data_IF_230404825807
#
_entry.id   IF_230404825807
#
_cell.length_a   1.000
_cell.length_b   1.000
_cell.length_c   1.000
_cell.angle_alpha   90.00
_cell.angle_beta   90.00
_cell.angle_gamma   90.00
#
_symmetry.space_group_name_H-M   'P 1'
#
loop_
_entity.id
_entity.type
_entity.pdbx_description
1 polymer ?
#
# COMPACT_ATOMS: atom_id res chain seq x y z
N UNK A 1 -23.37 -5.05 -8.11
CA UNK A 1 -23.88 -5.68 -6.59
C UNK A 1 -24.09 -7.36 -7.45
N UNK A 2 -22.72 -7.80 -6.51
CA UNK A 2 -22.91 -9.55 -6.96
C UNK A 2 -23.86 -9.71 -5.09
N UNK A 3 -25.13 -10.93 -5.65
CA UNK A 3 -25.82 -11.46 -5.08
C UNK A 3 -25.21 -12.55 -3.56
N UNK A 4 -24.95 -11.69 -2.90
CA UNK A 4 -24.13 -12.53 -1.58
C UNK A 4 -23.26 -11.69 -0.85
N UNK A 5 -22.57 -11.72 0.19
CA UNK A 5 -21.56 -11.34 0.48
C UNK A 5 -20.53 -12.20 0.68
N UNK A 6 -19.44 -11.69 0.11
CA UNK A 6 -18.21 -12.61 -0.10
C UNK A 6 -17.63 -12.97 1.26
N UNK A 7 -16.83 -13.82 2.21
CA UNK A 7 -16.29 -13.84 3.21
C UNK A 7 -15.08 -13.08 3.52
N UNK A 8 -14.98 -12.80 4.80
CA UNK A 8 -13.70 -12.43 5.09
C UNK A 8 -12.24 -13.20 4.96
N UNK A 9 -11.81 -13.36 4.24
CA UNK A 9 -10.77 -14.93 4.00
C UNK A 9 -9.72 -14.28 4.45
N UNK A 10 -9.09 -13.41 5.08
CA UNK A 10 -8.13 -12.83 5.83
C UNK A 10 -8.49 -11.75 6.62
N UNK A 11 -9.21 -11.96 7.84
CA UNK A 11 -9.17 -10.78 9.10
C UNK A 11 -8.31 -9.57 8.87
N UNK A 12 -8.83 -8.47 9.85
CA UNK A 12 -7.74 -7.43 9.19
C UNK A 12 -6.08 -7.13 8.08
N UNK A 13 -6.53 -7.70 6.99
CA UNK A 13 -5.57 -7.83 5.97
C UNK A 13 -5.08 -6.53 5.55
N UNK A 14 -5.90 -5.48 5.43
CA UNK A 14 -5.57 -4.16 5.12
C UNK A 14 -6.07 -3.24 6.10
N UNK A 15 -6.05 -3.39 7.32
CA UNK A 15 -6.45 -3.01 8.62
C UNK A 15 -5.03 -2.47 9.22
N UNK A 16 -4.83 -0.99 8.66
CA UNK A 16 -3.58 -0.28 8.94
C UNK A 16 -3.12 0.13 10.56
N UNK A 17 -4.35 0.76 11.09
CA UNK A 17 -4.26 0.83 12.62
C UNK A 17 -4.32 -0.52 13.38
N UNK A 18 -4.57 -1.98 13.02
CA UNK A 18 -4.23 -2.99 13.43
C UNK A 18 -2.91 -3.48 13.37
N UNK A 19 -2.08 -3.23 11.95
CA UNK A 19 -1.21 -3.32 11.61
C UNK A 19 0.33 -2.58 12.91
N UNK A 20 -0.48 -1.40 12.94
CA UNK A 20 0.44 -0.35 13.85
C UNK A 20 0.14 -0.73 15.44
N UNK A 21 -0.56 -1.19 15.84
CA UNK A 21 -0.91 -1.74 16.87
C UNK A 21 0.07 -2.55 17.59
N UNK A 22 0.40 -3.82 16.19
CA UNK A 22 1.08 -5.26 16.21
C UNK A 22 2.58 -4.48 16.24
N UNK A 23 2.85 -3.41 15.36
CA UNK A 23 4.33 -2.88 15.46
C UNK A 23 4.80 -2.64 16.69
N UNK A 24 3.83 -1.36 17.38
CA UNK A 24 3.53 -1.01 18.96
C UNK A 24 3.88 -2.62 19.96
N UNK A 25 3.08 -3.35 19.95
CA UNK A 25 3.34 -4.53 21.38
C UNK A 25 4.57 -5.03 20.47
N UNK A 26 4.96 -5.29 18.99
CA UNK A 26 6.28 -6.32 19.46
C UNK A 26 7.62 -5.32 19.43
N UNK A 27 7.45 -4.22 19.45
CA UNK A 27 8.69 -3.15 19.76
C UNK A 27 8.94 -3.05 21.54
N UNK A 28 7.28 -2.90 21.86
CA UNK A 28 7.39 -3.38 23.74
C UNK A 28 8.23 -4.40 24.09
N UNK A 29 7.80 -6.34 23.34
CA UNK A 29 8.78 -6.79 23.45
C UNK A 29 10.08 -7.08 23.20
N UNK A 30 10.46 -6.46 22.57
CA UNK A 30 11.77 -6.58 21.51
C UNK A 30 12.76 -7.86 21.52
N UNK A 31 11.59 -9.03 21.50
CA UNK A 31 12.22 -10.77 21.68
C UNK A 31 13.88 -11.00 21.13
N UNK A 32 13.96 -9.92 19.89
CA UNK A 32 15.05 -10.47 18.94
C UNK A 32 15.79 -9.09 19.41
N UNK A 33 15.84 -8.05 20.24
CA UNK A 33 16.85 -6.95 20.75
C UNK A 33 17.34 -6.55 19.12
N UNK A 34 15.99 -6.26 18.21
CA UNK A 34 16.38 -5.51 17.16
C UNK A 34 15.84 -3.66 17.38
N UNK A 35 14.87 -3.84 18.42
CA UNK A 35 14.41 -2.51 18.15
C UNK A 35 15.66 -1.06 18.09
N UNK A 36 16.87 -0.93 18.86
CA UNK A 36 17.41 0.17 18.80
C UNK A 36 17.70 0.13 17.45
N UNK A 37 18.31 -0.76 16.67
CA UNK A 37 18.61 -0.62 15.14
C UNK A 37 17.54 -0.02 14.97
N UNK A 38 16.11 -0.74 15.04
CA UNK A 38 15.26 -0.09 13.95
C UNK A 38 14.56 1.40 14.19
N UNK A 39 15.02 2.14 15.54
CA UNK A 39 14.89 2.72 15.74
C UNK A 39 14.80 4.03 15.09
N UNK A 40 15.42 4.27 13.73
CA UNK A 40 14.77 5.35 12.33
C UNK A 40 13.53 5.12 11.76
N UNK A 41 13.61 3.94 11.64
CA UNK A 41 11.91 3.49 10.78
C UNK A 41 11.17 4.12 11.91
N UNK A 42 11.03 3.09 13.50
CA UNK A 42 10.12 3.53 13.97
C UNK A 42 9.71 4.98 14.01
N UNK A 43 10.40 5.70 14.25
CA UNK A 43 10.06 7.54 14.92
C UNK A 43 9.76 8.01 13.71
N UNK A 44 10.05 7.42 12.21
CA UNK A 44 9.39 7.96 11.01
C UNK A 44 7.73 7.52 11.13
N UNK A 45 7.76 6.17 11.46
CA UNK A 45 6.05 5.88 11.45
C UNK A 45 5.63 6.73 12.39
N UNK A 46 5.78 6.41 13.66
CA UNK A 46 5.80 7.15 14.76
C UNK A 46 4.90 8.66 14.77
N UNK A 47 5.67 9.43 13.86
CA UNK A 47 5.33 10.64 13.13
C UNK A 47 4.31 10.81 12.60
N UNK A 48 3.90 10.04 11.84
CA UNK A 48 3.09 9.83 11.03
C UNK A 48 1.48 9.40 11.61
N UNK A 49 2.18 8.67 12.63
CA UNK A 49 0.79 7.66 13.07
C UNK A 49 -0.92 8.15 13.02
N UNK A 50 -1.03 9.42 13.18
CA UNK A 50 -2.17 9.88 13.26
C UNK A 50 -3.02 9.95 11.72
N UNK A 51 -2.20 9.89 10.73
CA UNK A 51 -2.42 9.55 9.12
C UNK A 51 -3.25 7.89 9.05
N UNK A 52 -2.37 6.99 9.57
CA UNK A 52 -2.83 5.72 9.76
C UNK A 52 -4.07 5.08 9.68
N UNK A 53 -4.91 5.98 10.13
CA UNK A 53 -6.41 5.54 10.60
C UNK A 53 -7.61 6.45 9.28
N UNK A 54 -7.21 7.02 8.50
CA UNK A 54 -7.33 8.29 7.27
C UNK A 54 -8.75 7.23 6.57
N UNK A 55 -8.29 6.04 6.44
CA UNK A 55 -9.25 5.54 5.47
C UNK A 55 -10.31 5.19 6.02
N UNK A 56 -10.22 4.15 6.98
CA UNK A 56 -10.86 3.36 7.99
C UNK A 56 -11.97 4.19 8.87
N UNK A 57 -11.06 6.04 9.15
CA UNK A 57 -12.48 6.76 9.68
C UNK A 57 -12.94 7.49 8.94
N UNK A 58 -12.97 7.09 7.78
CA UNK A 58 -13.93 7.98 6.44
C UNK A 58 -14.45 6.59 6.29
N UNK A 59 -14.26 5.35 6.35
CA UNK A 59 -15.67 3.98 5.66
C UNK A 59 -16.24 4.37 7.36
N UNK A 60 -15.98 4.27 8.63
CA UNK A 60 -16.78 4.49 9.39
C UNK A 60 -17.64 5.72 10.10
N UNK A 61 -17.65 6.69 9.38
CA UNK A 61 -18.31 8.24 9.14
C UNK A 61 -19.29 7.66 7.64
N UNK A 62 -19.01 6.60 7.16
CA UNK A 62 -20.07 6.02 5.44
C UNK A 62 -19.58 6.96 4.02
N UNK A 63 -18.41 7.76 4.73
CA UNK A 63 -17.96 8.44 3.35
C UNK A 63 -17.04 7.83 2.21
N UNK A 64 -16.72 7.00 2.45
CA UNK A 64 -15.65 5.62 1.57
C UNK A 64 -16.77 4.06 2.00
N UNK A 65 -17.60 3.76 0.86
CA UNK A 65 -17.91 2.55 0.75
C UNK A 65 -17.37 0.85 0.91
N UNK A 66 -17.76 0.13 1.52
CA UNK A 66 -17.14 -1.48 1.12
C UNK A 66 -17.42 -1.52 -0.02
N UNK A 67 -16.79 -1.92 -0.85
CA UNK A 67 -16.49 -2.96 -2.45
C UNK A 67 -16.12 -4.66 -2.02
N UNK A 68 -16.20 -5.28 -3.33
CA UNK A 68 -15.65 -6.26 -3.40
C UNK A 68 -14.44 -5.61 -3.86
N UNK A 69 -12.88 -5.93 -3.25
CA UNK A 69 -11.47 -5.55 -3.70
C UNK A 69 -10.69 -6.40 -3.68
N UNK A 70 -9.91 -6.65 -4.84
CA UNK A 70 -8.78 -7.33 -4.62
C UNK A 70 -7.44 -7.49 -3.51
N UNK A 71 -7.69 -6.20 -3.00
CA UNK A 71 -6.84 -6.46 -1.55
C UNK A 71 -5.07 -6.60 -2.05
N UNK A 72 -4.47 -7.38 -2.98
CA UNK A 72 -3.44 -7.81 -3.38
C UNK A 72 -2.80 -7.11 -4.76
N UNK A 73 -3.35 -6.22 -5.15
CA UNK A 73 -3.15 -5.52 -6.87
C UNK A 73 -1.96 -5.29 -6.93
N UNK A 74 -0.66 -5.94 -6.47
CA UNK A 74 0.75 -5.68 -6.51
C UNK A 74 0.20 -6.38 -8.58
N UNK A 75 1.33 -5.31 -9.27
CA UNK A 75 1.76 -5.42 -10.38
C UNK A 75 1.85 -6.81 -11.46
N UNK A 76 2.57 -8.10 -10.39
CA UNK A 76 2.64 -8.86 -10.76
C UNK A 76 1.46 -10.28 -10.62
N UNK A 77 0.66 -9.51 -10.24
CA UNK A 77 -0.50 -10.35 -10.03
C UNK A 77 -1.60 -9.91 -11.62
N UNK A 78 -0.74 -9.37 -12.74
CA UNK A 78 -0.98 -8.93 -13.96
C UNK A 78 -0.35 -9.91 -14.67
N UNK A 79 -1.06 -10.80 -15.35
CA UNK A 79 -0.60 -11.05 -16.92
C UNK A 79 -0.43 -10.25 -18.18
N UNK A 80 0.78 -10.43 -18.74
CA UNK A 80 0.67 -9.62 -20.14
C UNK A 80 1.28 -10.26 -21.17
N UNK A 81 0.67 -10.21 -21.76
CA UNK A 81 0.99 -10.86 -23.41
C UNK A 81 2.25 -10.20 -24.14
N UNK A 82 3.23 -10.97 -24.54
CA UNK A 82 4.57 -10.81 -24.39
C UNK A 82 5.10 -10.00 -25.43
N UNK A 83 3.99 -9.99 -26.87
CA UNK A 83 4.32 -10.12 -28.02
C UNK A 83 3.28 -8.06 -27.76
N UNK A 84 2.12 -8.29 -27.84
CA UNK A 84 1.45 -7.11 -27.60
C UNK A 84 1.34 -6.01 -26.45
N UNK A 85 2.03 -7.13 -25.22
CA UNK A 85 2.35 -6.30 -24.02
C UNK A 85 0.96 -5.90 -23.39
N UNK A 86 -0.53 -5.88 -23.57
CA UNK A 86 -1.93 -6.07 -23.19
C UNK A 86 -2.13 -7.18 -21.95
N UNK A 87 -2.53 -6.64 -21.19
CA UNK A 87 -3.37 -7.52 -20.13
C UNK A 87 -4.03 -8.36 -20.24
N UNK A 88 -3.71 -9.86 -19.97
CA UNK A 88 -4.48 -10.37 -20.23
C UNK A 88 -5.39 -11.17 -19.28
N UNK A 89 -4.76 -11.05 -18.19
CA UNK A 89 -5.96 -11.75 -16.93
C UNK A 89 -5.19 -11.03 -15.58
N UNK A 90 -6.20 -11.19 -14.32
CA UNK A 90 -5.65 -10.83 -13.00
C UNK A 90 -5.73 -11.79 -12.40
N UNK A 91 -4.53 -12.73 -11.35
CA UNK A 91 -4.58 -13.77 -10.67
C UNK A 91 -4.49 -13.50 -9.81
N UNK A 92 -3.91 -14.55 -8.39
CA UNK A 92 -3.96 -14.59 -7.04
C UNK A 92 -4.95 -13.55 -6.85
N UNK A 93 -6.07 -14.37 -6.57
CA UNK A 93 -7.72 -14.56 -6.34
C UNK A 93 -8.12 -14.52 -5.05
N UNK A 94 -7.16 -14.81 -4.12
CA UNK A 94 -7.28 -15.95 -2.45
C UNK A 94 -7.71 -14.39 -1.81
N UNK A 95 -7.42 -13.29 -2.36
CA UNK A 95 -7.50 -11.70 -1.30
C UNK A 95 -8.45 -11.37 -1.71
N UNK A 96 -9.88 -11.76 -2.14
CA UNK A 96 -10.65 -11.12 -3.20
C UNK A 96 -12.09 -11.10 -2.05
N UNK A 97 -12.25 -10.20 -1.26
CA UNK A 97 -12.71 -9.73 -0.04
C UNK A 97 -13.53 -8.84 0.05
N UNK A 98 -14.46 -8.35 0.72
CA UNK A 98 -15.12 -6.82 1.17
C UNK A 98 -13.78 -6.27 1.66
N UNK A 99 -13.83 -4.43 0.59
CA UNK A 99 -12.57 -3.91 1.18
C UNK A 99 -12.99 -2.89 0.38
N UNK A 100 -12.17 -1.47 0.51
CA UNK A 100 -11.66 -0.66 0.22
C UNK A 100 -11.29 -0.15 -1.03
N UNK A 101 -11.56 0.26 -2.17
CA UNK A 101 -11.12 0.41 -3.66
C UNK A 101 -9.61 0.68 -3.50
N UNK A 102 -9.80 1.91 -2.35
CA UNK A 102 -8.30 3.08 -2.43
C UNK A 102 -7.39 1.53 -1.46
N UNK A 103 -7.45 0.75 -1.38
CA UNK A 103 -6.34 -0.41 -0.73
C UNK A 103 -5.82 -1.40 -2.34
N UNK A 104 -6.88 -1.53 -3.44
CA UNK A 104 -6.31 -1.82 -4.66
C UNK A 104 -5.58 -0.64 -5.14
N UNK A 105 -6.26 0.60 -5.52
CA UNK A 105 -5.52 1.61 -6.13
C UNK A 105 -4.09 1.85 -5.75
N UNK A 106 -3.76 1.94 -3.99
CA UNK A 106 -3.02 2.05 -3.18
C UNK A 106 -1.73 0.98 -3.36
N UNK A 107 -2.64 -0.21 -3.75
CA UNK A 107 -0.93 -1.45 -4.30
C UNK A 107 -0.72 -1.25 -5.50
N UNK A 108 -1.49 -0.88 -6.50
CA UNK A 108 -0.99 -0.36 -7.60
C UNK A 108 0.18 0.85 -7.62
N UNK A 109 -0.24 1.74 -6.96
CA UNK A 109 0.47 3.03 -7.21
C UNK A 109 1.87 2.50 -6.15
N UNK A 110 1.84 1.51 -5.16
CA UNK A 110 3.31 1.47 -4.71
C UNK A 110 3.91 0.62 -5.30
N UNK A 111 3.23 -0.36 -6.12
CA UNK A 111 4.48 -1.68 -7.18
C UNK A 111 4.49 -1.31 -8.45
N UNK A 112 3.89 -0.64 -9.03
CA UNK A 112 3.76 -0.12 -10.57
C UNK A 112 4.37 1.49 -10.91
N UNK A 113 4.10 2.64 -9.65
CA UNK A 113 4.61 3.41 -10.10
C UNK A 113 5.65 4.12 -8.98
N UNK A 114 6.73 2.67 -8.63
CA UNK A 114 7.37 2.80 -7.77
C UNK A 114 8.63 2.77 -8.86
N UNK A 115 10.12 3.60 -8.67
CA UNK A 115 11.05 3.80 -9.75
C UNK A 115 12.04 2.69 -9.41
N UNK A 116 11.99 1.77 -8.28
CA UNK A 116 12.90 0.60 -7.76
C UNK A 116 12.10 -0.49 -7.14
N UNK A 117 13.14 -1.96 -6.96
CA UNK A 117 12.42 -3.12 -6.54
C UNK A 117 11.90 -2.76 -4.82
N UNK A 118 11.32 -3.75 -4.33
CA UNK A 118 10.49 -3.21 -3.17
C UNK A 118 11.73 -3.46 -2.09
N UNK A 119 12.54 -4.11 -2.18
CA UNK A 119 14.16 -4.51 -1.68
C UNK A 119 15.43 -3.75 -1.83
N UNK A 120 15.33 -2.52 -2.16
CA UNK A 120 15.96 -1.51 -2.53
C UNK A 120 16.82 -0.99 -1.61
N UNK A 121 18.37 -1.42 -1.49
CA UNK A 121 18.68 -0.67 -0.49
C UNK A 121 19.45 0.78 -0.78
N UNK A 122 19.57 0.79 -1.93
CA UNK A 122 19.93 2.07 -2.55
C UNK A 122 18.47 3.52 -2.00
N UNK A 123 18.28 3.78 -1.19
CA UNK A 123 17.47 4.74 -1.20
C UNK A 123 17.58 5.90 -2.36
N UNK A 124 18.41 6.79 -2.47
CA UNK A 124 18.29 7.58 -3.50
C UNK A 124 17.19 7.38 -4.48
N UNK A 125 17.84 5.78 -5.10
CA UNK A 125 16.84 5.05 -6.22
C UNK A 125 15.44 5.44 -6.07
N UNK A 126 14.76 5.06 -4.85
CA UNK A 126 13.34 4.99 -4.33
C UNK A 126 12.36 5.84 -4.80
N UNK A 127 11.60 6.59 -5.29
CA UNK A 127 10.65 7.81 -5.22
C UNK A 127 9.70 7.03 -5.85
N UNK A 128 8.42 8.20 -6.44
CA UNK A 128 7.25 7.50 -7.20
C UNK A 128 7.28 7.99 -8.13
N UNK A 129 7.53 7.24 -9.58
CA UNK A 129 7.48 7.81 -10.65
C UNK A 129 5.92 8.64 -11.46
N UNK A 130 5.70 9.89 -11.51
CA UNK A 130 4.68 10.40 -12.21
C UNK A 130 4.10 10.45 -13.12
N UNK A 131 4.75 9.90 -14.34
CA UNK A 131 4.16 9.58 -15.64
C UNK A 131 3.69 8.27 -15.03
N UNK A 132 4.01 7.20 -14.68
CA UNK A 132 3.20 6.37 -14.10
C UNK A 132 1.73 5.90 -13.18
N UNK A 133 2.56 7.01 -12.51
CA UNK A 133 1.36 7.18 -11.62
C UNK A 133 0.02 8.08 -12.42
N UNK A 134 -0.04 8.83 -13.34
CA UNK A 134 -1.11 9.60 -14.06
C UNK A 134 -1.52 8.39 -15.20
N UNK A 135 -0.68 7.71 -15.30
CA UNK A 135 -1.05 6.82 -16.90
C UNK A 135 -2.25 5.89 -15.31
N UNK A 136 -1.64 5.03 -14.24
CA UNK A 136 -2.64 4.05 -13.67
C UNK A 136 -3.93 5.26 -13.09
N UNK A 137 -3.73 6.71 -13.11
CA UNK A 137 -4.85 6.99 -12.31
C UNK A 137 -5.98 7.16 -13.87
N UNK A 138 -5.21 7.60 -14.98
CA UNK A 138 -6.53 7.55 -16.08
C UNK A 138 -6.77 6.15 -16.39
N UNK A 139 -6.30 5.22 -16.20
CA UNK A 139 -6.83 3.96 -16.98
C UNK A 139 -7.46 3.48 -15.67
N UNK A 140 -7.46 3.66 -14.45
CA UNK A 140 -8.29 3.57 -13.58
C UNK A 140 -9.59 4.03 -13.36
N UNK A 141 -10.17 5.52 -13.47
CA UNK A 141 -10.75 6.45 -13.71
C UNK A 141 -11.74 5.86 -15.04
N UNK A 142 -10.88 5.43 -16.02
CA UNK A 142 -11.76 5.15 -17.03
C UNK A 142 -12.46 3.94 -17.04
N UNK A 143 -12.52 2.85 -16.37
CA UNK A 143 -12.95 1.58 -15.33
C UNK A 143 -13.74 1.70 -15.17
N UNK A 144 -13.31 3.05 -13.78
CA UNK A 144 -14.35 2.61 -12.08
C UNK A 144 -15.00 4.33 -12.12
N UNK A 145 -16.15 4.21 -12.99
CA UNK A 145 -17.32 5.32 -13.11
C UNK A 145 -17.85 5.37 -12.01
N UNK A 146 -17.58 4.16 -11.12
CA UNK A 146 -19.04 3.98 -10.43
C UNK A 146 -18.13 4.44 -8.43
N UNK A 147 -17.17 5.15 -8.75
CA UNK A 147 -16.37 5.76 -7.37
C UNK A 147 -17.26 6.73 -7.13
N UNK A 148 -17.37 7.06 -6.01
CA UNK A 148 -17.51 8.24 -5.16
C UNK A 148 -16.67 9.54 -5.30
N UNK A 149 -17.17 10.97 -5.08
CA UNK A 149 -16.38 11.59 -4.98
C UNK A 149 -14.74 11.81 -3.82
N UNK A 150 -15.41 11.04 -2.51
CA UNK A 150 -14.62 10.76 -1.63
C UNK A 150 -13.27 9.63 -2.07
N UNK A 151 -13.84 8.64 -2.64
CA UNK A 151 -12.65 7.84 -3.14
C UNK A 151 -12.05 8.40 -4.28
N UNK A 152 -12.62 8.93 -5.17
CA UNK A 152 -11.24 9.95 -6.07
C UNK A 152 -10.46 10.96 -5.36
N UNK A 153 -10.77 11.52 -4.16
CA UNK A 153 -10.18 12.45 -3.61
C UNK A 153 -9.41 11.81 -3.36
N UNK A 154 -9.08 10.69 -2.62
CA UNK A 154 -7.87 9.98 -1.74
C UNK A 154 -7.26 8.64 -2.32
N UNK A 155 -7.21 8.99 -3.43
CA UNK A 155 -6.33 7.90 -4.54
C UNK A 155 -5.19 8.56 -4.75
N UNK A 156 -4.28 9.54 -4.30
CA UNK A 156 -3.28 9.97 -4.19
C UNK A 156 -2.68 9.25 -2.82
N UNK A 157 -3.58 9.59 -1.97
CA UNK A 157 -3.38 9.40 -0.49
C UNK A 157 -3.30 7.64 -0.46
N UNK A 158 -3.98 7.28 -1.52
CA UNK A 158 -4.04 5.52 -0.41
C UNK A 158 -2.44 4.90 -1.32
N UNK A 159 -1.64 5.36 -2.22
CA UNK A 159 -0.28 5.09 -2.53
C UNK A 159 0.73 5.21 -1.07
N UNK A 160 0.95 6.38 -0.54
CA UNK A 160 1.14 6.86 0.84
C UNK A 160 0.75 5.61 2.02
N UNK A 161 -0.63 5.43 1.87
CA UNK A 161 -0.90 4.35 3.08
C UNK A 161 -0.82 3.09 3.08
N UNK A 162 -0.40 2.92 1.73
CA UNK A 162 -0.14 1.34 1.03
C UNK A 162 1.36 1.16 1.54
N UNK A 163 2.42 2.33 1.19
CA UNK A 163 3.74 2.22 1.34
C UNK A 163 4.31 2.38 2.87
N UNK A 164 2.75 2.93 3.44
CA UNK A 164 3.63 3.31 5.15
C UNK A 164 2.93 1.36 5.38
N UNK A 165 1.69 1.05 5.36
CA UNK A 165 1.14 -0.14 6.03
C UNK A 165 2.46 -1.39 5.59
N UNK A 166 2.65 -1.38 4.36
CA UNK A 166 3.67 -2.64 4.08
C UNK A 166 5.04 -2.47 4.45
N UNK A 167 5.59 -0.97 4.91
CA UNK A 167 6.84 -0.38 5.75
C UNK A 167 6.61 -1.01 6.75
N UNK A 168 5.28 -0.93 7.63
CA UNK A 168 5.07 -1.38 8.97
C UNK A 168 5.08 -3.25 9.15
N UNK A 169 4.30 -3.56 8.11
CA UNK A 169 4.27 -4.74 8.30
C UNK A 169 5.82 -5.35 8.22
N UNK A 170 6.29 -5.24 7.19
CA UNK A 170 8.31 -5.51 6.84
C UNK A 170 8.87 -5.12 8.18
N UNK A 171 8.71 -4.24 9.09
CA UNK A 171 9.59 -4.12 10.21
C UNK A 171 9.01 -4.53 11.65
N UNK A 172 7.64 -4.94 11.66
CA UNK A 172 7.07 -5.69 12.47
C UNK A 172 7.54 -6.97 12.36
N UNK A 173 7.73 -7.97 11.53
CA UNK A 173 8.26 -9.26 10.61
C UNK A 173 9.71 -9.34 10.73
N UNK A 174 10.29 -8.22 10.85
CA UNK A 174 11.99 -8.05 11.25
C UNK A 174 12.28 -8.40 12.66
N UNK A 175 11.35 -7.15 13.33
CA UNK A 175 11.53 -7.51 14.69
C UNK A 175 11.07 -8.71 15.46
N UNK A 176 10.40 -9.75 14.80
CA UNK A 176 9.61 -10.86 15.22
C UNK A 176 10.13 -12.01 14.73
N UNK A 177 11.97 -11.42 14.15
CA UNK A 177 13.12 -12.58 13.87
C UNK A 177 12.26 -13.13 12.58
N UNK A 178 11.94 -12.53 11.32
CA UNK A 178 11.36 -12.61 10.09
C UNK A 178 10.77 -13.93 10.02
N UNK A 179 9.92 -14.08 10.37
CA UNK A 179 9.35 -15.23 10.56
C UNK A 179 8.32 -15.70 9.40
N UNK A 180 7.23 -14.63 8.29
CA UNK A 180 6.81 -14.08 7.68
C UNK A 180 6.94 -14.60 6.47
N UNK A 181 7.79 -13.18 6.00
CA UNK A 181 7.90 -13.05 4.69
C UNK A 181 9.10 -13.53 4.44
N UNK A 182 9.65 -14.42 3.24
CA UNK A 182 10.56 -15.45 3.02
C UNK A 182 12.04 -14.37 2.66
N UNK A 183 12.60 -14.34 3.68
CA UNK A 183 13.84 -13.74 3.63
C UNK A 183 15.11 -14.52 2.43
N UNK A 184 15.91 -13.30 2.09
CA UNK A 184 17.21 -14.20 1.50
C UNK A 184 18.41 -13.82 1.56
N UNK A 185 18.50 -12.65 2.27
CA UNK A 185 19.66 -12.09 2.99
C UNK A 185 19.37 -11.61 4.83
N UNK A 186 20.52 -11.53 5.52
CA UNK A 186 20.25 -10.67 6.76
C UNK A 186 19.82 -8.97 6.92
N UNK A 187 18.46 -9.14 7.22
CA UNK A 187 18.27 -7.79 7.33
C UNK A 187 17.21 -7.42 5.97
N UNK A 188 17.06 -8.15 5.52
CA UNK A 188 15.83 -7.97 4.03
C UNK A 188 14.61 -7.45 4.36
N UNK A 189 13.90 -7.81 5.18
CA UNK A 189 12.68 -6.78 5.84
C UNK A 189 13.13 -5.74 6.61
N UNK A 190 14.12 -4.93 6.66
CA UNK A 190 14.78 -4.20 7.54
C UNK A 190 14.82 -3.16 6.27
N UNK A 191 15.93 -3.60 4.98
CA UNK A 191 15.54 -3.01 3.29
C UNK A 191 14.24 -2.51 3.00
N UNK A 192 13.51 -3.83 3.50
CA UNK A 192 12.14 -3.79 2.25
C UNK A 192 11.46 -2.72 2.90
N UNK A 193 11.39 -2.01 4.42
CA UNK A 193 11.57 -1.27 5.58
C UNK A 193 11.47 0.08 4.67
N UNK A 194 12.74 0.20 4.86
CA UNK A 194 13.45 1.09 4.32
C UNK A 194 12.60 1.73 2.99
N UNK A 195 13.11 0.93 2.06
CA UNK A 195 12.42 1.18 0.69
C UNK A 195 10.76 1.92 0.54
N UNK A 196 10.30 0.78 1.45
CA UNK A 196 8.47 1.92 1.45
C UNK A 196 8.52 2.74 2.39
N UNK A 197 8.95 2.96 3.01
CA UNK A 197 8.97 4.01 3.98
C UNK A 197 9.69 5.57 3.26
N UNK A 198 11.06 5.38 2.40
CA UNK A 198 11.34 6.24 1.65
C UNK A 198 10.14 6.23 0.15
N UNK A 199 9.64 5.26 -0.28
CA UNK A 199 8.51 5.50 -1.09
C UNK A 199 7.21 6.50 -0.62
N UNK A 200 6.76 6.16 0.57
CA UNK A 200 6.07 7.35 1.32
C UNK A 200 6.84 8.45 1.83
N UNK A 201 8.07 9.08 1.87
CA UNK A 201 8.53 10.32 1.59
C UNK A 201 8.60 10.84 0.36
N UNK A 202 8.68 10.18 -0.31
CA UNK A 202 8.75 11.00 -1.60
C UNK A 202 6.81 11.12 -2.38
N UNK A 203 6.17 10.00 -2.08
CA UNK A 203 4.76 10.54 -2.12
C UNK A 203 4.18 11.82 -1.59
N UNK A 204 5.03 12.03 -0.46
CA UNK A 204 4.46 13.03 1.09
C UNK A 204 4.94 14.40 -0.24
N UNK A 205 6.18 14.57 -0.53
CA UNK A 205 6.83 15.51 -1.21
C UNK A 205 6.52 15.90 -2.65
N UNK A 206 5.42 14.66 -3.39
CA UNK A 206 5.06 14.81 -4.53
C UNK A 206 3.39 15.31 -3.86
N UNK A 207 2.91 14.95 -3.26
CA UNK A 207 1.61 15.19 -2.91
C UNK A 207 0.48 15.80 -3.92
N UNK A 208 1.06 17.37 -3.82
CA UNK A 208 0.43 18.43 -4.62
C UNK A 208 0.41 18.31 -5.83
N UNK A 209 1.64 17.53 -6.87
CA UNK A 209 1.32 17.43 -8.19
C UNK A 209 0.55 15.52 -8.30
N UNK A 210 0.56 14.82 -7.05
CA UNK A 210 -0.03 13.72 -7.50
C UNK A 210 -1.83 14.13 -7.72
N UNK A 211 -2.42 15.08 -6.11
CA UNK A 211 -3.61 15.87 -6.15
C UNK A 211 -3.90 16.21 -7.39
N UNK A 212 -3.06 16.63 -8.51
CA UNK A 212 -3.67 17.85 -9.33
C UNK A 212 -3.73 16.59 -10.87
N UNK A 213 -2.50 15.58 -11.04
CA UNK A 213 -2.98 14.23 -11.61
C UNK A 213 -4.12 13.78 -11.47
N UNK A 214 -5.15 13.92 -10.28
CA UNK A 214 -5.87 13.05 -10.03
C UNK A 214 -7.67 13.83 -10.54
N UNK A 215 -7.31 15.40 -10.34
CA UNK A 215 -8.11 16.22 -10.07
C UNK A 215 -7.96 16.12 -11.79
N UNK A 216 -7.42 16.50 -12.53
CA UNK A 216 -7.18 16.54 -14.37
C UNK A 216 -7.79 15.55 -14.83
N UNK A 217 -7.59 14.39 -14.39
CA UNK A 217 -8.16 12.96 -14.75
C UNK A 217 -9.74 12.72 -14.10
N UNK A 218 -10.17 13.52 -13.54
CA UNK A 218 -11.33 13.10 -12.70
C UNK A 218 -12.29 13.71 -13.65
N UNK A 219 -13.48 12.70 -13.96
CA UNK A 219 -14.92 13.16 -14.77
C UNK A 219 -15.92 14.56 -14.38
#
# INVERSE_FOLDING_TARGET
DLPGTLAETIPDFQNTPARFRLLSETLDEDLHNRAAEARPEVDFIETRSGLLTTLEDLADRGDLPERIAHNDTKINNVLFDEVSREALAVIDLDTVMPGLVLYDFGGLVRTAACSAPEDETGLSRVSVNLSMFEALVRGYLSAAGFLSRSEIDHLAFSGWLLSMESGIRFLTDYLKGDTYFKVHRDKHNLDRCRAQLKLAEDIERNESAMRRIVELAAP
#
